data_IF_218310711992
#
_entry.id   IF_218310711992
#
_cell.length_a   1.000
_cell.length_b   1.000
_cell.length_c   1.000
_cell.angle_alpha   90.00
_cell.angle_beta   90.00
_cell.angle_gamma   90.00
#
_symmetry.space_group_name_H-M   'P 1'
#
loop_
_entity.id
_entity.type
_entity.pdbx_description
1 polymer ?
#
# COMPACT_ATOMS: atom_id res chain seq x y z
N UNK A 1 3.83 67.35 3.14
CA UNK A 1 4.14 66.11 3.75
C UNK A 1 2.91 65.27 4.66
N UNK A 2 2.39 64.30 4.08
CA UNK A 2 1.74 63.37 4.88
C UNK A 2 2.25 62.24 4.33
N UNK A 3 3.04 61.41 5.51
CA UNK A 3 3.69 60.15 5.54
C UNK A 3 2.73 59.06 5.97
N UNK A 4 1.98 58.42 4.53
CA UNK A 4 1.06 57.21 4.88
C UNK A 4 1.67 56.08 5.19
N UNK A 5 1.52 55.88 6.67
CA UNK A 5 2.08 54.72 7.06
C UNK A 5 1.22 53.08 6.68
N UNK A 6 2.48 52.88 5.95
CA UNK A 6 1.99 51.49 5.08
C UNK A 6 1.63 50.25 6.56
N UNK A 7 0.41 49.75 6.80
CA UNK A 7 0.77 48.69 7.28
C UNK A 7 0.69 47.64 6.85
N UNK A 8 2.07 46.91 7.05
CA UNK A 8 2.06 45.64 6.25
C UNK A 8 1.65 44.77 6.52
N UNK A 9 0.63 44.57 5.49
CA UNK A 9 -0.08 43.48 6.07
C UNK A 9 0.91 42.18 5.95
N UNK A 10 1.52 41.64 6.61
CA UNK A 10 2.05 39.96 5.87
C UNK A 10 0.72 38.87 6.17
N UNK A 11 0.78 38.95 5.12
CA UNK A 11 -0.42 37.87 4.76
C UNK A 11 0.92 36.47 4.76
N UNK A 12 0.52 35.92 5.84
CA UNK A 12 1.10 34.89 6.04
C UNK A 12 0.55 33.83 5.39
N UNK A 13 1.15 33.32 3.95
CA UNK A 13 0.82 32.25 3.64
C UNK A 13 0.83 31.21 4.24
N UNK A 14 -0.25 30.78 5.11
CA UNK A 14 0.44 29.65 5.31
C UNK A 14 0.65 28.60 4.82
N UNK A 15 1.88 27.65 4.72
CA UNK A 15 1.55 26.60 3.47
C UNK A 15 0.92 25.44 4.41
N UNK A 16 -0.43 25.36 3.18
CA UNK A 16 -1.16 24.14 3.34
C UNK A 16 -0.50 22.83 3.43
N UNK A 17 -0.73 21.87 4.57
CA UNK A 17 0.50 21.14 5.10
C UNK A 17 0.06 19.85 4.66
N UNK A 18 0.62 19.12 3.79
CA UNK A 18 0.19 17.54 3.75
C UNK A 18 0.09 16.36 4.53
N UNK A 19 -0.71 15.55 5.32
CA UNK A 19 -1.07 15.17 5.85
C UNK A 19 -1.88 13.76 5.77
N UNK A 20 -1.46 12.83 5.72
CA UNK A 20 -1.65 11.25 5.34
C UNK A 20 -2.94 10.87 6.06
N UNK A 21 -4.47 11.05 5.70
CA UNK A 21 -5.54 10.48 6.24
C UNK A 21 -6.04 9.07 5.73
N UNK A 22 -6.31 8.04 7.15
CA UNK A 22 -6.52 6.61 6.33
C UNK A 22 -7.82 7.10 7.71
N UNK A 23 -9.03 7.04 6.81
CA UNK A 23 -10.41 6.60 7.51
C UNK A 23 -10.95 5.80 6.67
N UNK A 24 -12.21 5.01 7.75
CA UNK A 24 -12.78 4.18 7.46
C UNK A 24 -14.53 4.60 7.59
N UNK A 25 -15.40 4.35 6.41
CA UNK A 25 -16.53 4.38 6.77
C UNK A 25 -17.30 3.60 6.68
N UNK A 26 -18.55 3.22 7.11
CA UNK A 26 -19.87 2.29 6.46
C UNK A 26 -21.09 2.63 6.54
N UNK A 27 -22.14 2.44 5.88
CA UNK A 27 -23.37 2.63 5.71
C UNK A 27 -23.84 2.48 4.36
N UNK A 28 -25.11 2.63 4.06
CA UNK A 28 -25.98 2.83 3.23
C UNK A 28 -25.72 3.93 2.00
N UNK A 29 -25.18 3.61 0.47
CA UNK A 29 -25.57 4.36 -0.67
C UNK A 29 -27.07 3.59 -1.24
N UNK A 30 -28.02 4.25 -1.60
CA UNK A 30 -29.20 4.07 -2.00
C UNK A 30 -29.49 2.60 -0.75
N UNK A 31 -30.00 1.61 -1.92
CA UNK A 31 -30.15 0.35 -0.75
C UNK A 31 -28.85 -0.58 -0.70
N UNK A 32 -27.82 -0.46 -1.09
CA UNK A 32 -26.67 -1.18 -0.82
C UNK A 32 -25.78 -0.71 -0.05
N UNK A 33 -25.64 -1.96 1.02
CA UNK A 33 -24.60 -1.57 1.89
C UNK A 33 -22.98 -1.44 1.12
N UNK A 34 -22.08 -0.40 2.02
CA UNK A 34 -20.88 0.12 1.28
C UNK A 34 -19.79 0.15 2.69
N UNK A 35 -18.45 0.18 2.33
CA UNK A 35 -17.63 0.47 3.17
C UNK A 35 -16.36 1.10 2.34
N UNK A 36 -16.58 1.86 2.74
CA UNK A 36 -15.30 3.43 2.02
C UNK A 36 -14.23 3.16 2.67
N UNK A 37 -12.63 3.28 2.35
CA UNK A 37 -11.48 3.53 2.64
C UNK A 37 -10.83 4.05 2.45
N UNK A 38 -10.44 5.62 3.08
CA UNK A 38 -9.69 6.83 2.05
C UNK A 38 -8.46 6.49 2.87
N UNK A 39 -7.52 7.14 1.63
CA UNK A 39 -6.48 8.02 2.21
C UNK A 39 -6.44 8.81 1.07
N UNK A 40 -6.02 10.14 1.89
CA UNK A 40 -5.89 11.38 1.26
C UNK A 40 -5.15 12.56 1.92
N UNK A 41 -4.42 13.26 1.13
CA UNK A 41 -3.46 13.97 1.69
C UNK A 41 -4.20 15.53 1.31
N UNK A 42 -3.34 16.65 1.79
CA UNK A 42 -3.62 18.50 1.73
C UNK A 42 -3.63 18.30 -0.07
N UNK A 43 -2.77 18.43 -0.89
CA UNK A 43 -2.43 18.39 -1.68
C UNK A 43 -3.12 18.03 -3.22
N UNK A 44 -4.29 17.35 -3.00
CA UNK A 44 -4.87 16.67 -3.61
C UNK A 44 -5.45 15.11 -4.28
N UNK A 45 -4.26 14.46 -3.90
CA UNK A 45 -4.10 12.93 -3.10
C UNK A 45 -5.67 12.32 -2.37
N UNK A 46 -6.59 12.36 -2.91
CA UNK A 46 -7.69 12.20 -2.12
C UNK A 46 -8.26 11.13 -3.16
N UNK A 47 -7.74 9.71 -2.44
CA UNK A 47 -8.41 8.36 -2.57
C UNK A 47 -9.51 7.65 -2.01
N UNK A 48 -10.13 6.75 -2.91
CA UNK A 48 -10.98 6.21 -1.68
C UNK A 48 -10.89 4.73 -2.45
N UNK A 49 -11.11 3.72 -2.18
CA UNK A 49 -11.33 2.47 -1.91
C UNK A 49 -12.59 1.77 -0.95
N UNK A 50 -13.87 1.33 -2.22
CA UNK A 50 -14.94 0.90 -1.72
C UNK A 50 -15.05 -0.18 -1.60
N UNK A 51 -15.99 -1.09 -1.01
CA UNK A 51 -16.30 -2.33 -1.79
C UNK A 51 -17.87 -2.12 -1.07
N UNK A 52 -18.83 -3.17 -1.99
CA UNK A 52 -20.25 -2.69 -2.01
C UNK A 52 -20.41 -4.18 -1.42
N UNK A 53 -21.50 -4.61 -0.70
CA UNK A 53 -21.94 -5.69 0.30
C UNK A 53 -22.35 -6.78 -0.80
N UNK A 54 -23.17 -6.42 -1.92
CA UNK A 54 -24.18 -7.53 -2.57
C UNK A 54 -23.10 -7.86 -3.64
N UNK A 55 -22.21 -6.99 -4.22
CA UNK A 55 -21.63 -7.11 -5.70
C UNK A 55 -19.94 -8.11 -5.48
N UNK A 56 -19.31 -8.08 -3.84
CA UNK A 56 -18.23 -7.63 -3.52
C UNK A 56 -16.92 -6.99 -4.81
N UNK A 57 -17.54 -6.09 -5.17
CA UNK A 57 -16.80 -5.89 -6.19
C UNK A 57 -15.78 -4.17 -5.45
N UNK A 58 -14.90 -4.29 -5.69
CA UNK A 58 -13.48 -3.39 -5.47
C UNK A 58 -13.68 -2.01 -6.51
N UNK A 59 -14.13 -0.76 -5.62
CA UNK A 59 -13.54 0.11 -7.02
C UNK A 59 -13.18 0.75 -5.85
N UNK A 60 -12.13 1.70 -7.23
CA UNK A 60 -11.18 2.74 -6.69
C UNK A 60 -11.36 4.45 -7.63
N UNK A 61 -11.42 5.46 -6.64
CA UNK A 61 -11.64 6.53 -7.48
C UNK A 61 -10.33 7.28 -6.52
N UNK A 62 -9.69 7.80 -7.41
CA UNK A 62 -8.33 8.93 -7.10
C UNK A 62 -8.46 10.14 -7.86
N UNK A 63 -7.77 11.28 -7.02
CA UNK A 63 -7.80 12.56 -8.01
C UNK A 63 -8.79 12.93 -8.14
N UNK A 64 -9.96 13.45 -6.87
CA UNK A 64 -10.80 14.10 -7.34
C UNK A 64 -10.58 15.78 -7.75
N UNK A 65 -11.36 16.57 -8.49
CA UNK A 65 -11.27 18.24 -8.61
C UNK A 65 -11.89 18.73 -7.69
N UNK A 66 -11.19 19.22 -6.72
CA UNK A 66 -12.06 20.14 -5.97
C UNK A 66 -13.04 21.63 -6.48
N UNK A 67 -14.50 21.23 -6.15
CA UNK A 67 -14.86 22.55 -6.29
C UNK A 67 -15.70 23.12 -5.25
N UNK A 68 -15.53 24.10 -4.89
CA UNK A 68 -15.56 24.99 -3.01
C UNK A 68 -15.37 24.05 -2.29
N UNK A 69 -16.58 23.43 -1.66
CA UNK A 69 -15.73 22.27 -0.38
C UNK A 69 -16.14 21.06 -0.60
N UNK A 70 -16.52 20.94 -1.94
CA UNK A 70 -16.65 19.00 -2.27
C UNK A 70 -15.37 19.07 -2.97
N UNK A 71 -15.18 17.51 -3.41
CA UNK A 71 -14.72 16.73 -4.08
C UNK A 71 -15.20 15.80 -5.19
N UNK A 72 -15.27 16.30 -6.45
CA UNK A 72 -15.57 15.50 -7.75
C UNK A 72 -14.52 14.85 -8.12
N UNK A 73 -15.46 13.46 -8.13
CA UNK A 73 -14.16 11.80 -8.55
C UNK A 73 -15.14 11.84 -9.41
N UNK A 74 -14.44 12.29 -10.84
CA UNK A 74 -14.90 11.87 -12.34
C UNK A 74 -14.19 10.67 -12.67
N UNK A 75 -14.83 9.82 -13.03
CA UNK A 75 -14.16 8.48 -13.17
C UNK A 75 -13.28 7.91 -13.83
N UNK A 76 -11.87 8.33 -13.60
CA UNK A 76 -10.32 7.45 -14.57
C UNK A 76 -10.44 6.34 -14.18
N UNK A 77 -11.00 5.70 -14.87
CA UNK A 77 -11.16 3.83 -15.11
C UNK A 77 -9.53 3.66 -15.14
N UNK A 78 -8.88 3.32 -14.00
CA UNK A 78 -7.02 2.50 -14.08
C UNK A 78 -7.46 1.70 -12.80
N UNK A 79 -8.00 0.26 -13.81
CA UNK A 79 -7.66 -1.05 -13.55
C UNK A 79 -8.84 -1.63 -13.06
N UNK A 80 -9.00 -2.54 -14.23
CA UNK A 80 -10.24 -3.29 -14.54
C UNK A 80 -11.50 -3.23 -14.18
N UNK A 81 -12.65 -2.75 -14.64
CA UNK A 81 -13.56 -3.39 -15.15
C UNK A 81 -14.73 -2.37 -16.46
N UNK A 82 -15.46 -2.81 -16.73
CA UNK A 82 -16.67 -2.26 -17.85
C UNK A 82 -17.24 -1.53 -17.32
N UNK A 83 -17.85 -0.68 -17.91
CA UNK A 83 -19.49 -0.33 -17.99
C UNK A 83 -19.98 0.13 -16.32
N UNK A 84 -19.74 1.48 -15.87
CA UNK A 84 -20.79 1.94 -15.05
C UNK A 84 -20.00 3.68 -14.51
N UNK A 85 -20.23 4.67 -15.54
CA UNK A 85 -20.17 5.97 -15.16
C UNK A 85 -20.44 6.48 -14.08
N UNK A 86 -20.10 6.15 -12.72
CA UNK A 86 -20.63 7.02 -11.94
C UNK A 86 -20.12 8.18 -11.13
N UNK A 87 -20.74 9.26 -11.02
CA UNK A 87 -19.86 10.51 -10.42
C UNK A 87 -20.34 10.25 -9.29
N UNK A 88 -19.09 10.15 -8.67
CA UNK A 88 -19.34 10.62 -6.68
C UNK A 88 -18.73 11.88 -6.26
N UNK A 89 -19.56 12.66 -5.45
CA UNK A 89 -19.15 13.96 -4.86
C UNK A 89 -19.79 13.97 -3.30
N UNK A 90 -17.70 13.59 -2.95
CA UNK A 90 -17.59 13.59 -1.35
C UNK A 90 -17.80 15.90 -0.71
N UNK A 91 -19.07 15.50 -0.06
CA UNK A 91 -19.50 17.19 0.60
C UNK A 91 -18.99 17.47 2.08
N UNK A 92 -18.22 18.64 1.92
CA UNK A 92 -17.56 19.16 2.88
C UNK A 92 -16.62 18.15 3.90
N UNK A 93 -15.55 17.43 3.18
CA UNK A 93 -14.71 16.28 3.55
C UNK A 93 -13.79 17.62 5.00
N UNK A 94 -13.84 16.91 5.93
CA UNK A 94 -12.79 17.03 6.96
C UNK A 94 -11.82 16.97 7.11
N UNK A 95 -10.76 17.66 6.61
CA UNK A 95 -9.07 16.88 6.51
C UNK A 95 -8.68 17.35 8.60
N UNK A 96 -9.41 17.95 8.70
CA UNK A 96 -9.20 18.38 10.34
C UNK A 96 -7.62 17.96 10.77
N UNK A 97 -6.34 19.11 10.03
CA UNK A 97 -5.15 19.17 10.33
C UNK A 97 -5.02 19.50 11.94
N UNK A 98 -3.78 18.54 12.37
CA UNK A 98 -3.38 18.41 13.43
C UNK A 98 -4.35 18.51 14.48
N UNK A 99 -5.18 17.84 14.24
CA UNK A 99 -6.46 17.30 14.97
C UNK A 99 -5.86 15.75 15.51
N UNK A 100 -6.11 15.19 16.17
CA UNK A 100 -6.50 13.52 16.68
C UNK A 100 -7.73 13.24 15.85
N UNK A 101 -8.52 13.32 15.66
CA UNK A 101 -10.21 13.21 14.92
C UNK A 101 -10.93 14.74 14.05
N UNK A 102 -11.72 13.62 13.30
CA UNK A 102 -12.40 15.45 12.38
C UNK A 102 -13.59 15.53 13.64
N UNK A 103 -13.87 16.67 13.20
CA UNK A 103 -14.89 17.19 13.77
C UNK A 103 -17.12 16.25 13.47
N UNK A 104 -16.12 15.73 12.60
CA UNK A 104 -17.70 15.37 11.84
C UNK A 104 -17.28 13.55 11.89
N UNK A 105 -18.40 13.08 12.43
CA UNK A 105 -18.31 11.40 12.35
C UNK A 105 -19.05 10.75 11.03
N UNK A 106 -19.27 11.64 10.16
CA UNK A 106 -20.08 11.43 9.09
C UNK A 106 -19.82 11.73 7.57
N UNK A 107 -19.75 11.05 6.86
CA UNK A 107 -19.34 11.19 5.71
C UNK A 107 -20.57 11.84 4.68
N UNK A 108 -20.63 12.78 4.04
CA UNK A 108 -21.59 13.39 3.26
C UNK A 108 -21.24 13.06 2.03
N UNK A 109 -22.04 12.81 0.92
CA UNK A 109 -21.83 12.65 -0.56
C UNK A 109 -23.02 12.59 -1.42
N UNK A 110 -22.60 12.58 -2.52
CA UNK A 110 -23.75 12.03 -3.65
C UNK A 110 -23.05 11.15 -4.58
N UNK A 111 -23.99 10.20 -5.08
CA UNK A 111 -23.95 9.21 -5.90
C UNK A 111 -24.57 9.96 -7.17
N UNK A 112 -24.08 9.45 -8.40
CA UNK A 112 -25.04 9.69 -9.25
C UNK A 112 -25.70 8.48 -9.64
N UNK A 113 -25.25 7.05 -9.31
CA UNK A 113 -26.34 6.18 -9.66
C UNK A 113 -27.08 6.13 -8.55
N UNK A 114 -26.47 6.24 -7.79
CA UNK A 114 -27.77 5.75 -5.95
C UNK A 114 -27.79 7.00 -5.03
N UNK A 115 -27.81 8.19 -5.49
CA UNK A 115 -27.99 9.68 -4.71
C UNK A 115 -27.80 9.67 -3.65
N UNK A 116 -28.09 10.74 -2.73
CA UNK A 116 -26.90 11.57 -1.58
C UNK A 116 -27.10 10.24 -1.03
N UNK A 117 -26.13 10.66 0.10
CA UNK A 117 -25.72 8.89 0.76
C UNK A 117 -25.37 9.78 2.30
N UNK A 118 -24.76 9.37 3.16
CA UNK A 118 -24.26 9.28 4.67
C UNK A 118 -23.76 7.99 5.16
N UNK A 119 -22.28 7.73 5.22
CA UNK A 119 -21.68 7.05 5.96
C UNK A 119 -21.10 7.22 7.59
N UNK A 120 -21.29 6.52 8.26
CA UNK A 120 -21.04 6.54 9.82
C UNK A 120 -19.30 6.56 9.39
N UNK A 121 -18.32 6.94 10.47
CA UNK A 121 -16.84 6.99 10.54
C UNK A 121 -16.97 5.95 11.42
N UNK A 122 -16.09 4.91 10.91
CA UNK A 122 -15.64 3.68 11.88
C UNK A 122 -14.13 3.28 12.36
N UNK A 123 -13.22 4.20 11.83
CA UNK A 123 -11.97 4.66 11.84
C UNK A 123 -11.25 6.08 11.39
N UNK A 124 -10.50 6.32 12.00
CA UNK A 124 -9.67 7.79 11.73
C UNK A 124 -7.83 7.31 12.70
N UNK A 125 -7.43 8.08 11.78
CA UNK A 125 -5.93 7.87 11.55
C UNK A 125 -5.13 9.26 10.73
N UNK A 126 -4.95 9.88 11.49
CA UNK A 126 -4.13 11.13 10.84
C UNK A 126 -2.72 10.83 10.83
N UNK A 127 -1.96 10.83 9.99
CA UNK A 127 -0.25 10.70 9.95
C UNK A 127 0.33 11.96 9.21
N UNK A 128 2.00 12.06 9.94
CA UNK A 128 2.84 12.99 9.97
C UNK A 128 3.27 12.92 8.00
N UNK A 129 3.52 14.65 8.09
CA UNK A 129 4.45 14.28 6.59
C UNK A 129 5.33 15.58 6.79
N UNK A 130 6.34 15.60 6.60
CA UNK A 130 7.49 16.89 6.99
C UNK A 130 7.12 18.18 6.21
N UNK A 131 7.23 18.99 7.06
CA UNK A 131 6.94 20.53 6.46
C UNK A 131 8.26 21.45 7.33
N UNK A 132 8.61 21.35 6.61
CA UNK A 132 10.42 22.75 7.38
C UNK A 132 9.78 24.21 8.34
N UNK A 133 8.67 24.04 9.14
CA UNK A 133 8.78 24.69 10.11
C UNK A 133 8.48 23.67 11.17
N UNK A 134 9.58 23.63 12.35
CA UNK A 134 9.79 22.93 13.56
C UNK A 134 8.51 22.92 14.43
N UNK A 135 7.91 23.62 14.71
CA UNK A 135 6.91 24.06 15.78
C UNK A 135 5.91 23.13 16.01
N UNK A 136 5.09 22.77 14.07
CA UNK A 136 4.24 22.04 13.90
C UNK A 136 4.90 20.80 13.57
N UNK A 137 5.65 20.29 13.97
CA UNK A 137 6.69 18.71 13.83
C UNK A 137 6.09 18.36 15.32
N UNK A 138 6.69 19.47 16.55
CA UNK A 138 6.80 18.28 17.94
C UNK A 138 5.23 18.54 18.46
N UNK A 139 4.08 19.43 18.23
CA UNK A 139 2.98 18.55 18.39
C UNK A 139 1.92 17.68 17.76
N UNK A 140 2.38 17.62 15.99
CA UNK A 140 2.05 16.15 15.36
C UNK A 140 2.59 14.94 15.73
N UNK A 141 4.32 15.42 15.71
CA UNK A 141 4.45 13.94 16.32
C UNK A 141 4.28 13.43 17.85
N UNK A 142 3.72 14.17 18.93
CA UNK A 142 3.37 14.07 19.46
C UNK A 142 2.24 13.53 19.91
N UNK A 143 0.81 13.93 18.47
CA UNK A 143 -0.09 13.08 18.76
C UNK A 143 0.12 11.57 18.02
N UNK A 144 0.87 11.78 17.08
CA UNK A 144 0.91 10.25 16.36
C UNK A 144 1.76 9.58 17.37
N UNK A 145 2.68 9.79 18.24
CA UNK A 145 3.60 9.19 19.23
C UNK A 145 2.34 8.27 19.95
N UNK A 146 1.52 9.10 20.72
CA UNK A 146 0.31 8.88 21.37
C UNK A 146 -0.53 8.27 21.01
N UNK A 147 -1.04 7.89 20.11
CA UNK A 147 -1.66 7.30 19.11
C UNK A 147 -1.67 5.53 19.23
N UNK A 148 -2.20 4.60 20.07
CA UNK A 148 -2.25 2.98 19.80
C UNK A 148 -3.74 2.78 19.09
N UNK A 149 -3.74 1.81 18.45
CA UNK A 149 -4.55 0.84 17.96
C UNK A 149 -4.29 -0.66 17.11
N UNK A 150 -5.47 -1.43 17.31
CA UNK A 150 -5.06 -2.64 16.93
C UNK A 150 -6.40 -3.02 16.01
N UNK A 151 -6.14 -4.33 15.08
CA UNK A 151 -7.04 -5.26 14.80
C UNK A 151 -8.04 -4.31 13.63
N UNK A 152 -7.57 -3.14 13.16
CA UNK A 152 -8.42 -2.47 12.06
C UNK A 152 -8.04 -3.08 10.50
N UNK A 153 -9.31 -3.26 10.03
CA UNK A 153 -9.40 -4.09 9.34
C UNK A 153 -9.02 -2.47 7.61
N UNK A 154 -8.10 -2.90 6.96
CA UNK A 154 -8.01 -1.93 5.85
C UNK A 154 -8.29 -2.47 4.18
N UNK A 155 -9.10 -2.62 3.73
CA UNK A 155 -9.41 -2.74 2.44
C UNK A 155 -8.39 -3.06 1.63
N UNK A 156 -7.91 -3.42 0.72
CA UNK A 156 -6.79 -3.72 -0.57
C UNK A 156 -7.50 -3.67 -1.95
N UNK A 157 -6.49 -2.67 -2.46
CA UNK A 157 -7.26 -2.62 -4.05
C UNK A 157 -7.09 -3.40 -5.14
N UNK A 158 -6.36 -4.36 -4.74
CA UNK A 158 -6.35 -5.76 -5.52
C UNK A 158 -6.66 -6.99 -5.09
N UNK A 159 -6.98 -7.88 -5.80
CA UNK A 159 -8.33 -8.76 -5.30
C UNK A 159 -8.12 -9.82 -6.61
N UNK A 160 -8.74 -11.24 -6.49
CA UNK A 160 -8.47 -12.04 -6.74
C UNK A 160 -9.67 -12.38 -7.67
N UNK A 161 -10.24 -13.09 -9.17
CA UNK A 161 -11.69 -13.14 -9.01
C UNK A 161 -12.50 -13.71 -7.96
N UNK A 162 -11.77 -14.83 -6.81
CA UNK A 162 -12.67 -15.35 -5.93
C UNK A 162 -12.50 -14.72 -4.84
N UNK A 163 -11.62 -13.96 -4.13
CA UNK A 163 -11.26 -13.58 -3.20
C UNK A 163 -10.81 -11.63 -3.37
N UNK A 164 -11.42 -10.91 -2.14
CA UNK A 164 -10.88 -10.23 -1.84
C UNK A 164 -10.29 -9.86 -0.43
N UNK A 165 -9.30 -8.95 -0.26
CA UNK A 165 -8.22 -8.83 1.20
C UNK A 165 -8.15 -7.80 1.91
N UNK A 166 -8.45 -7.60 3.38
CA UNK A 166 -8.21 -6.78 4.26
C UNK A 166 -6.84 -7.03 4.62
N UNK A 167 -5.94 -6.33 4.81
CA UNK A 167 -4.59 -6.26 5.96
C UNK A 167 -5.79 -6.14 7.24
N UNK A 168 -4.45 -6.45 8.64
CA UNK A 168 -5.14 -5.90 10.03
C UNK A 168 -4.46 -5.32 10.12
N UNK A 169 -4.69 -3.75 10.59
CA UNK A 169 -3.46 -2.60 11.00
C UNK A 169 -3.44 -2.92 12.60
N UNK A 170 -2.20 -3.02 13.32
CA UNK A 170 -1.91 -2.42 14.28
C UNK A 170 -0.83 -1.30 14.51
N UNK A 171 -1.12 -0.48 15.31
CA UNK A 171 0.20 0.48 15.76
C UNK A 171 -0.01 0.46 17.34
N UNK A 172 1.42 0.43 17.64
CA UNK A 172 1.66 0.66 19.50
C UNK A 172 2.26 1.77 19.21
N UNK A 173 2.04 2.68 20.63
CA UNK A 173 2.90 4.16 20.20
C UNK A 173 4.26 4.27 20.62
N UNK A 174 4.53 5.84 19.95
CA UNK A 174 5.89 5.36 19.18
C UNK A 174 6.61 4.67 18.07
N UNK A 175 5.39 3.78 18.13
CA UNK A 175 5.84 2.56 16.42
C UNK A 175 5.10 3.12 15.14
N UNK A 176 5.43 2.97 13.87
CA UNK A 176 4.67 3.18 13.20
C UNK A 176 3.40 2.08 12.81
N UNK A 177 2.54 2.31 11.81
CA UNK A 177 1.37 1.31 11.30
C UNK A 177 1.96 0.27 10.59
N UNK A 178 1.94 -1.29 11.40
CA UNK A 178 2.05 -2.55 11.58
C UNK A 178 1.03 -3.40 10.45
N UNK A 179 1.53 -4.06 9.44
CA UNK A 179 0.30 -5.39 9.13
C UNK A 179 1.00 -6.04 9.67
N UNK A 180 -0.31 -6.55 10.57
CA UNK A 180 -0.15 -7.97 11.69
C UNK A 180 -0.49 -8.94 11.06
N UNK A 181 -1.73 -8.54 9.75
CA UNK A 181 -2.28 -10.13 9.01
C UNK A 181 -3.10 -10.21 8.18
N UNK A 182 -3.65 -10.74 7.22
CA UNK A 182 -4.29 -10.76 6.34
C UNK A 182 -5.88 -11.05 6.68
N UNK A 183 -7.04 -11.00 6.54
CA UNK A 183 -8.73 -11.33 6.22
C UNK A 183 -8.23 -11.64 4.75
N UNK A 184 -8.73 -12.92 4.22
CA UNK A 184 -9.20 -13.18 3.02
C UNK A 184 -10.37 -13.48 3.04
N UNK A 185 -11.23 -13.06 1.91
CA UNK A 185 -12.82 -13.09 1.89
C UNK A 185 -13.19 -13.57 0.79
N UNK A 186 -14.54 -14.32 0.75
CA UNK A 186 -14.86 -14.79 -0.59
C UNK A 186 -15.82 -13.89 -1.21
N UNK A 187 -15.39 -13.79 -2.57
CA UNK A 187 -16.37 -12.36 -3.13
C UNK A 187 -17.69 -13.32 -3.46
N UNK A 188 -18.22 -14.70 -3.94
CA UNK A 188 -19.03 -15.33 -3.75
C UNK A 188 -20.06 -15.37 -2.68
N UNK A 189 -19.94 -15.78 -1.25
CA UNK A 189 -20.71 -15.60 0.17
C UNK A 189 -20.14 -14.56 0.82
N UNK A 190 -18.98 -13.82 0.84
CA UNK A 190 -18.97 -12.39 1.72
C UNK A 190 -18.41 -13.04 2.60
N UNK A 191 -17.90 -14.33 2.99
CA UNK A 191 -17.67 -14.95 4.28
C UNK A 191 -16.10 -14.52 4.33
N UNK A 192 -15.67 -14.65 6.00
CA UNK A 192 -14.17 -14.60 5.74
C UNK A 192 -13.81 -16.12 5.77
N UNK A 193 -12.83 -16.12 5.03
CA UNK A 193 -12.35 -17.71 4.26
C UNK A 193 -11.03 -17.88 5.65
N UNK A 194 -10.19 -17.19 5.41
CA UNK A 194 -9.08 -16.98 6.35
C UNK A 194 -8.56 -16.34 7.06
N UNK A 195 -7.76 -16.11 8.11
CA UNK A 195 -7.09 -15.02 8.58
C UNK A 195 -5.80 -15.48 8.89
N UNK A 196 -4.63 -15.01 7.88
CA UNK A 196 -3.26 -15.30 7.80
C UNK A 196 -2.60 -14.54 8.84
N UNK A 197 -1.60 -14.66 9.50
CA UNK A 197 -1.28 -13.69 10.98
C UNK A 197 0.32 -13.53 10.52
N UNK A 198 0.61 -12.32 9.94
CA UNK A 198 1.74 -11.80 9.66
C UNK A 198 2.79 -11.58 10.85
N UNK A 199 3.94 -12.54 10.82
CA UNK A 199 5.08 -12.32 11.78
C UNK A 199 6.05 -11.45 11.72
N UNK A 200 5.89 -10.89 10.21
CA UNK A 200 7.13 -9.93 10.12
C UNK A 200 7.11 -8.11 9.83
N UNK A 201 5.63 -7.87 10.57
CA UNK A 201 5.35 -6.76 10.91
C UNK A 201 5.78 -5.69 10.00
N UNK A 202 5.50 -5.60 8.52
CA UNK A 202 5.32 -4.54 7.85
C UNK A 202 4.75 -3.37 7.97
N UNK A 203 5.32 -2.48 7.61
CA UNK A 203 4.93 -1.09 7.74
C UNK A 203 3.87 -0.95 6.46
N UNK A 204 2.71 -0.54 6.93
CA UNK A 204 1.54 0.08 6.23
C UNK A 204 1.74 1.19 5.68
N UNK A 205 1.49 1.53 3.96
CA UNK A 205 1.68 2.79 3.92
C UNK A 205 0.32 3.41 3.07
N UNK A 206 -0.11 2.22 2.09
CA UNK A 206 -1.09 2.38 1.64
C UNK A 206 -2.19 0.98 1.00
N UNK A 207 -3.17 1.13 0.29
CA UNK A 207 -4.36 0.15 0.02
C UNK A 207 -3.46 -0.82 -1.17
N UNK A 208 -2.09 -0.80 -1.59
CA UNK A 208 -1.33 -1.67 -2.41
C UNK A 208 -0.40 -2.59 -2.19
N UNK A 209 -0.50 -3.04 -0.74
CA UNK A 209 0.00 -3.74 0.08
C UNK A 209 -0.02 -5.60 -0.73
N UNK A 210 -1.30 -5.90 -1.08
CA UNK A 210 -1.11 -6.74 -1.82
C UNK A 210 -1.31 -6.85 -3.85
N UNK A 211 -0.18 -7.30 -3.76
CA UNK A 211 -0.51 -8.32 -5.60
C UNK A 211 -0.88 -9.51 -5.89
N UNK A 212 -1.78 -9.37 -6.99
CA UNK A 212 -2.12 -10.73 -7.56
C UNK A 212 -0.94 -11.16 -8.50
N UNK A 213 -0.85 -12.64 -8.53
CA UNK A 213 -0.04 -13.07 -9.37
C UNK A 213 -0.77 -14.87 -9.82
N UNK A 214 0.19 -14.82 -10.58
CA UNK A 214 0.39 -16.44 -10.45
C UNK A 214 1.69 -16.99 -10.51
N UNK A 215 2.05 -17.16 -8.88
CA UNK A 215 3.16 -17.56 -8.30
C UNK A 215 3.44 -18.86 -8.13
N UNK A 216 2.48 -20.22 -8.86
CA UNK A 216 2.87 -21.41 -8.76
C UNK A 216 2.61 -21.96 -10.07
N UNK A 217 2.19 -21.14 -11.19
CA UNK A 217 2.62 -21.85 -12.56
C UNK A 217 1.51 -22.60 -12.59
N UNK A 218 0.13 -22.08 -12.03
CA UNK A 218 -0.77 -23.20 -12.66
C UNK A 218 -1.49 -22.24 -13.39
N UNK A 219 -1.26 -21.48 -13.66
CA UNK A 219 -2.56 -20.11 -14.52
C UNK A 219 -3.41 -19.77 -13.96
N UNK A 220 -3.86 -20.21 -12.73
CA UNK A 220 -4.94 -19.25 -11.61
C UNK A 220 -4.07 -17.94 -11.16
N UNK A 221 -4.65 -17.06 -11.48
CA UNK A 221 -4.48 -15.90 -10.46
C UNK A 221 -5.02 -15.46 -9.02
N UNK A 222 -5.32 -16.55 -8.73
CA UNK A 222 -5.64 -16.63 -7.20
C UNK A 222 -4.61 -16.29 -5.94
N UNK A 223 -3.10 -16.55 -6.28
CA UNK A 223 -2.04 -16.40 -5.38
C UNK A 223 -2.58 -14.68 -5.29
N UNK A 224 -1.28 -14.47 -4.41
CA UNK A 224 -0.86 -13.43 -3.87
C UNK A 224 0.82 -12.75 -3.08
N UNK A 225 0.73 -11.51 -3.02
CA UNK A 225 2.11 -11.40 -2.42
C UNK A 225 1.83 -10.38 -1.72
N UNK A 226 2.32 -10.11 -0.69
CA UNK A 226 2.19 -9.35 0.74
C UNK A 226 3.76 -8.17 0.41
N UNK A 227 3.38 -7.00 0.41
CA UNK A 227 4.72 -6.21 0.27
C UNK A 227 4.94 -5.37 1.45
N UNK A 228 6.34 -4.72 1.67
CA UNK A 228 6.40 -3.59 2.81
C UNK A 228 6.73 -2.56 1.84
N UNK A 229 6.45 -2.37 0.95
CA UNK A 229 6.34 -0.73 0.97
C UNK A 229 5.24 -0.46 -0.86
N UNK A 230 5.13 0.69 -1.22
CA UNK A 230 4.00 1.02 -2.38
C UNK A 230 4.82 0.91 -3.23
N UNK A 231 6.14 0.84 -3.66
CA UNK A 231 7.07 0.53 -5.09
C UNK A 231 7.77 -0.82 -5.06
N UNK A 232 7.57 -1.34 -6.17
CA UNK A 232 9.12 -2.18 -6.93
C UNK A 232 10.29 -1.83 -6.48
N UNK A 233 10.52 -1.11 -5.45
CA UNK A 233 12.25 -0.93 -5.30
C UNK A 233 12.69 -1.83 -4.91
N UNK A 234 14.30 -1.27 -5.35
CA UNK A 234 14.92 -2.67 -5.20
C UNK A 234 15.27 -3.14 -4.03
N UNK A 235 15.32 -4.03 -3.88
CA UNK A 235 15.43 -4.64 -2.07
C UNK A 235 14.27 -4.67 -1.47
N UNK A 236 12.95 -4.76 -1.94
CA UNK A 236 11.82 -4.55 -0.91
C UNK A 236 11.61 -6.02 -0.40
N UNK A 237 11.51 -6.68 0.19
CA UNK A 237 11.44 -7.65 1.15
C UNK A 237 9.99 -7.99 0.66
N UNK A 238 9.32 -9.42 -0.10
CA UNK A 238 7.64 -9.96 -0.30
C UNK A 238 7.75 -11.23 0.24
N UNK A 239 6.69 -11.46 0.43
CA UNK A 239 5.98 -13.02 0.71
C UNK A 239 5.20 -12.89 0.04
N UNK A 240 4.97 -14.42 -0.47
CA UNK A 240 4.02 -15.13 -1.43
C UNK A 240 3.44 -15.92 -0.63
N UNK A 241 1.85 -15.74 -1.22
CA UNK A 241 0.76 -17.07 -0.69
C UNK A 241 0.34 -17.47 -2.10
N UNK A 242 0.59 -19.23 -2.08
CA UNK A 242 -0.68 -20.17 -3.11
C UNK A 242 -1.56 -20.16 -2.66
N UNK A 243 -2.85 -20.12 -3.41
CA UNK A 243 -4.17 -20.77 -3.23
C UNK A 243 -3.69 -21.97 -3.48
N UNK A 244 -4.53 -23.16 -2.57
CA UNK A 244 -4.59 -24.41 -2.45
C UNK A 244 -6.00 -24.67 -2.38
N UNK A 245 -6.57 -24.71 -3.63
CA UNK A 245 -7.91 -24.99 -4.21
C UNK A 245 -8.26 -26.50 -3.11
N UNK A 246 -7.51 -27.60 -2.87
CA UNK A 246 -7.82 -29.25 -2.20
C UNK A 246 -8.34 -29.17 -0.76
N UNK A 247 -7.44 -27.79 0.00
CA UNK A 247 -7.74 -27.22 1.22
C UNK A 247 -8.32 -26.06 1.56
N UNK A 248 -8.87 -25.53 0.28
CA UNK A 248 -9.96 -24.57 0.36
C UNK A 248 -9.13 -23.01 1.39
N UNK A 249 -8.07 -23.00 1.12
CA UNK A 249 -7.00 -22.40 2.10
C UNK A 249 -5.59 -21.14 1.02
N UNK A 250 -4.95 -20.58 1.93
CA UNK A 250 -4.05 -19.99 1.61
C UNK A 250 -2.82 -20.33 1.92
N UNK A 251 -1.31 -21.18 1.51
CA UNK A 251 -0.63 -21.17 2.03
C UNK A 251 0.77 -20.42 1.66
N UNK A 252 1.57 -20.24 3.12
CA UNK A 252 3.22 -19.40 2.70
C UNK A 252 3.93 -20.11 1.92
N UNK A 253 4.45 -19.63 0.73
CA UNK A 253 5.04 -19.99 -0.63
C UNK A 253 6.54 -20.66 -0.13
N UNK A 254 7.13 -20.15 1.07
CA UNK A 254 8.42 -20.31 1.67
C UNK A 254 9.22 -19.51 0.91
N UNK A 255 8.96 -17.97 -0.21
CA UNK A 255 9.40 -17.87 -1.24
C UNK A 255 9.81 -16.13 -0.37
N UNK A 256 10.91 -15.97 -0.11
CA UNK A 256 11.75 -14.74 0.52
C UNK A 256 12.55 -14.63 -0.10
N UNK A 257 12.40 -13.22 -0.79
CA UNK A 257 13.44 -12.09 -1.11
C UNK A 257 13.29 -10.52 -1.79
N UNK A 258 13.93 -10.51 -2.67
CA UNK A 258 13.95 -8.98 -3.20
C UNK A 258 13.95 -9.12 -4.52
N UNK A 259 12.75 -8.42 -5.23
CA UNK A 259 13.19 -8.07 -6.86
C UNK A 259 12.75 -9.71 -7.78
N UNK A 260 11.61 -10.55 -6.67
CA UNK A 260 11.60 -11.21 -7.73
C UNK A 260 10.68 -11.79 -8.70
N UNK A 261 11.73 -12.52 -10.11
CA UNK A 261 11.44 -12.38 -11.28
C UNK A 261 11.28 -14.52 -11.50
N UNK A 262 9.76 -14.57 -11.90
CA UNK A 262 9.01 -15.39 -12.57
C UNK A 262 9.51 -16.00 -13.85
N UNK A 263 9.80 -17.14 -14.21
CA UNK A 263 9.89 -17.91 -15.35
C UNK A 263 8.82 -19.09 -15.49
N UNK A 264 8.10 -18.91 -15.58
CA UNK A 264 6.82 -19.84 -16.17
C UNK A 264 7.36 -21.12 -16.96
N UNK A 265 7.98 -20.48 -18.16
CA UNK A 265 8.22 -21.98 -18.94
C UNK A 265 9.28 -23.11 -18.17
N UNK A 266 10.31 -22.68 -17.65
CA UNK A 266 10.79 -23.16 -16.52
C UNK A 266 10.74 -23.75 -15.00
N UNK A 267 9.59 -22.91 -14.82
CA UNK A 267 8.93 -22.77 -13.45
C UNK A 267 9.63 -22.58 -12.49
N UNK A 268 10.19 -21.45 -12.54
CA UNK A 268 11.61 -21.37 -11.77
C UNK A 268 11.60 -19.99 -11.15
N UNK A 269 11.34 -19.68 -9.80
CA UNK A 269 11.73 -18.04 -9.40
C UNK A 269 12.98 -17.55 -8.79
N UNK A 270 13.33 -16.72 -9.13
CA UNK A 270 14.87 -16.05 -8.78
C UNK A 270 14.67 -14.24 -8.08
N UNK A 271 15.10 -14.48 -7.13
CA UNK A 271 15.01 -13.10 -6.13
C UNK A 271 16.83 -12.74 -6.78
N UNK A 272 16.17 -11.54 -6.69
CA UNK A 272 17.53 -10.88 -7.10
C UNK A 272 17.80 -9.45 -5.77
N UNK A 273 19.26 -9.77 -5.25
CA UNK A 273 19.45 -8.96 -4.18
C UNK A 273 20.51 -8.00 -4.54
N UNK A 274 20.21 -6.28 -4.66
CA UNK A 274 21.49 -5.73 -5.42
C UNK A 274 21.81 -4.80 -3.96
N UNK A 275 23.22 -5.12 -4.49
CA UNK A 275 24.10 -4.83 -3.67
C UNK A 275 25.05 -3.60 -4.01
N UNK A 276 25.31 -2.60 -3.35
CA UNK A 276 25.88 -1.64 -3.46
C UNK A 276 25.70 -0.11 -3.44
N UNK A 277 26.40 1.13 -3.45
CA UNK A 277 26.06 2.52 -2.91
C UNK A 277 26.19 3.07 -4.32
N UNK A 278 25.27 3.87 -4.42
CA UNK A 278 25.34 5.07 -5.90
C UNK A 278 26.40 5.95 -5.53
N UNK A 279 26.84 6.08 -4.21
CA UNK A 279 27.83 6.74 -3.97
C UNK A 279 29.32 6.94 -3.88
N UNK A 280 29.80 5.34 -3.37
CA UNK A 280 30.98 5.22 -3.54
C UNK A 280 31.76 4.04 -4.55
N UNK A 281 30.31 3.42 -4.86
CA UNK A 281 31.01 1.84 -5.47
C UNK A 281 30.20 2.13 -7.12
N UNK A 282 30.80 1.86 -8.23
CA UNK A 282 30.26 2.44 -9.34
C UNK A 282 30.09 1.14 -9.69
N UNK A 283 30.05 -0.18 -9.18
CA UNK A 283 29.44 -1.46 -9.51
C UNK A 283 28.71 -1.77 -8.59
N UNK A 284 27.61 -2.65 -9.14
CA UNK A 284 26.39 -3.16 -8.22
C UNK A 284 26.76 -4.37 -8.55
N UNK A 285 26.56 -5.31 -7.11
CA UNK A 285 26.71 -6.61 -7.11
C UNK A 285 25.64 -7.35 -6.83
N UNK A 286 24.97 -8.56 -8.09
CA UNK A 286 23.43 -9.12 -7.88
C UNK A 286 23.96 -10.15 -7.36
N UNK A 287 23.07 -10.68 -6.07
CA UNK A 287 23.27 -11.87 -5.48
C UNK A 287 21.69 -12.50 -5.73
N UNK A 288 21.74 -13.47 -6.64
CA UNK A 288 20.45 -13.88 -7.19
C UNK A 288 20.57 -15.33 -6.75
N UNK A 289 19.53 -16.07 -6.29
CA UNK A 289 18.73 -16.91 -5.88
C UNK A 289 17.96 -18.05 -6.41
N UNK A 290 17.81 -19.18 -7.17
CA UNK A 290 17.12 -19.93 -7.91
C UNK A 290 16.05 -20.66 -6.86
N UNK A 291 15.01 -20.72 -7.42
CA UNK A 291 13.54 -21.56 -6.62
C UNK A 291 12.91 -22.06 -7.64
N UNK A 292 12.90 -23.60 -7.30
CA UNK A 292 11.81 -24.54 -7.77
C UNK A 292 11.02 -24.64 -6.99
N UNK A 293 9.63 -24.40 -7.92
CA UNK A 293 8.29 -24.61 -7.19
C UNK A 293 7.70 -26.03 -7.08
N UNK A 294 7.41 -26.62 -5.39
CA UNK A 294 7.06 -28.06 -5.54
C UNK A 294 5.50 -27.95 -5.03
N UNK A 295 4.75 -28.63 -6.24
CA UNK A 295 3.32 -28.11 -6.40
C UNK A 295 2.65 -29.13 -5.40
N UNK A 296 3.09 -30.20 -5.05
CA UNK A 296 2.69 -31.13 -3.75
C UNK A 296 2.76 -30.31 -2.45
N UNK A 297 3.70 -29.44 -2.37
CA UNK A 297 3.59 -29.15 -0.90
C UNK A 297 3.03 -27.34 -0.70
N UNK A 298 3.10 -26.58 -2.23
CA UNK A 298 3.02 -25.55 -2.51
C UNK A 298 3.73 -24.40 -2.26
N UNK A 299 5.29 -24.92 -2.35
CA UNK A 299 6.17 -24.36 -1.50
C UNK A 299 7.37 -23.95 -2.55
N UNK A 300 8.28 -23.44 -2.30
CA UNK A 300 9.53 -22.61 -2.96
C UNK A 300 10.18 -23.62 -2.27
N UNK A 301 11.02 -24.51 -3.28
CA UNK A 301 12.78 -24.98 -2.73
C UNK A 301 13.59 -24.47 -3.51
N UNK A 302 14.75 -23.65 -2.70
CA UNK A 302 15.82 -23.35 -2.80
C UNK A 302 16.82 -24.34 -3.85
N UNK A 303 17.02 -24.01 -4.66
CA UNK A 303 17.87 -24.58 -5.62
C UNK A 303 19.70 -24.12 -5.70
N UNK A 304 19.80 -23.18 -5.82
CA UNK A 304 21.09 -22.89 -6.09
C UNK A 304 21.42 -20.92 -6.58
N UNK A 305 22.24 -20.55 -5.89
CA UNK A 305 22.63 -19.21 -6.01
C UNK A 305 23.75 -18.66 -6.81
N UNK A 306 23.92 -17.89 -7.80
CA UNK A 306 24.74 -17.00 -8.31
C UNK A 306 24.84 -15.72 -8.54
N UNK A 307 26.01 -14.91 -8.28
CA UNK A 307 26.60 -13.72 -8.31
C UNK A 307 26.88 -12.92 -8.74
N UNK A 308 26.97 -11.92 -9.43
CA UNK A 308 26.81 -10.78 -10.73
C UNK A 308 27.36 -10.06 -10.45
N UNK A 309 28.44 -9.12 -10.95
CA UNK A 309 28.66 -7.84 -10.57
C UNK A 309 29.29 -6.79 -11.83
N UNK A 310 27.93 -5.63 -12.01
CA UNK A 310 28.18 -4.67 -12.91
C UNK A 310 29.61 -3.65 -12.90
N UNK A 311 30.10 -3.49 -13.99
CA UNK A 311 31.67 -3.07 -13.84
C UNK A 311 31.53 -1.55 -13.81
N UNK A 312 32.05 -1.09 -13.73
CA UNK A 312 32.11 0.37 -13.62
C UNK A 312 32.29 0.84 -15.12
N UNK A 313 31.41 2.10 -15.50
CA UNK A 313 32.34 2.50 -16.83
C UNK A 313 30.88 1.95 -18.34
N UNK A 314 31.54 2.34 -19.10
CA UNK A 314 30.80 2.59 -20.60
C UNK A 314 30.15 1.00 -20.69
N UNK A 315 30.89 -0.30 -20.55
CA UNK A 315 30.68 -1.10 -21.01
C UNK A 315 29.99 -2.09 -19.80
N UNK A 316 28.64 -2.23 -19.80
CA UNK A 316 27.51 -3.01 -18.65
C UNK A 316 27.93 -4.38 -18.87
N UNK A 317 29.06 -4.79 -18.82
CA UNK A 317 28.69 -6.55 -19.44
C UNK A 317 28.80 -7.70 -17.93
N UNK A 318 27.66 -7.98 -17.35
CA UNK A 318 27.96 -9.25 -16.24
C UNK A 318 28.91 -9.58 -16.07
N UNK A 319 29.94 -9.83 -15.19
CA UNK A 319 30.85 -10.72 -14.87
C UNK A 319 30.56 -11.54 -13.57
N UNK A 320 31.15 -12.64 -13.63
CA UNK A 320 31.45 -12.89 -12.11
C UNK A 320 31.96 -12.28 -11.10
N UNK A 321 30.89 -12.24 -9.87
CA UNK A 321 31.74 -11.70 -8.63
C UNK A 321 32.92 -12.24 -8.03
N UNK A 322 33.43 -11.66 -7.35
CA UNK A 322 34.71 -11.79 -6.77
C UNK A 322 34.14 -12.58 -5.25
N UNK A 323 34.79 -13.38 -4.05
CA UNK A 323 34.50 -13.92 -3.20
C UNK A 323 34.19 -13.06 -2.20
N UNK A 324 35.14 -11.99 -1.68
CA UNK A 324 34.67 -11.41 -1.41
C UNK A 324 32.97 -10.31 -1.51
N UNK A 325 33.03 -9.54 -3.11
CA UNK A 325 31.76 -9.13 -3.17
C UNK A 325 30.32 -9.57 -2.84
N UNK A 326 30.45 -11.31 -2.86
CA UNK A 326 29.27 -12.17 -2.57
C UNK A 326 28.97 -12.10 -1.32
N UNK A 327 30.26 -12.39 -0.27
CA UNK A 327 30.46 -12.35 1.22
C UNK A 327 29.72 -11.06 1.61
N UNK A 328 30.09 -9.91 1.28
CA UNK A 328 29.75 -8.49 2.14
C UNK A 328 28.46 -8.56 1.01
N UNK A 329 27.66 -8.56 0.17
CA UNK A 329 26.39 -8.75 -0.24
C UNK A 329 25.60 -9.59 0.62
N UNK A 330 26.02 -10.88 0.61
CA UNK A 330 25.43 -11.38 1.72
C UNK A 330 25.06 -11.21 3.33
N UNK A 331 26.01 -9.98 3.59
CA UNK A 331 25.94 -9.39 5.30
C UNK A 331 25.36 -8.04 5.06
N UNK A 332 25.39 -7.51 4.09
CA UNK A 332 24.34 -6.08 3.88
C UNK A 332 23.00 -6.35 4.32
N UNK A 333 22.59 -5.58 5.38
CA UNK A 333 21.43 -5.54 5.97
C UNK A 333 20.56 -4.40 4.28
N UNK A 334 19.90 -4.52 3.65
CA UNK A 334 18.98 -3.94 2.50
C UNK A 334 17.87 -2.96 3.57
N UNK A 335 18.58 -1.85 4.11
CA UNK A 335 17.85 -1.09 4.89
C UNK A 335 16.22 -0.72 3.62
N UNK A 336 15.39 -0.42 4.21
CA UNK A 336 14.09 -0.05 3.44
C UNK A 336 14.61 1.26 3.44
N UNK A 337 14.73 2.15 2.36
CA UNK A 337 14.45 3.73 2.50
C UNK A 337 16.18 4.15 1.90
N UNK A 338 16.98 3.69 1.59
CA UNK A 338 18.09 3.86 1.48
C UNK A 338 18.49 3.90 -0.17
N UNK A 339 17.30 4.39 -1.39
CA UNK A 339 17.40 4.84 -2.54
C UNK A 339 17.57 6.43 -2.15
N UNK A 340 18.26 7.33 -2.79
CA UNK A 340 18.36 8.26 -3.11
C UNK A 340 17.65 9.54 -2.69
#
# INVERSE_FOLDING_TARGET
MKTIKYIMMMVFLIPQVTEAIYRVYSGNMGDNKVEFYLFATSDSNFHIIYIEDKTKKIEYMGAPKKIENDYHFENYTTIDTVSGKDTLIIKNFDFSFNKLNSESNELFGYSQIFGDFKLEKKFEYNVEWENGDDRNWKDSKQLFDNTEFNNIEFLQMNSTQDFYFKVILSKKKKEDIKITGINVYSKKSGELLQTIKNSKGYIFYTFQAIRIGDFDFDGNKNDFSLNNSESYAVNVPQIYYIYDDSQNKYIEANLEGYSIQFDSENKIATSTKTCGDVVIYSSNVLLKKLYYFNNKEKKYTYIDKYCESIPDGVNYYLRQCTKKERLDCEKAVVEVGDEP
#
